data_IF_566691608482
#
_entry.id   IF_566691608482
#
_cell.length_a   1.000
_cell.length_b   1.000
_cell.length_c   1.000
_cell.angle_alpha   90.00
_cell.angle_beta   90.00
_cell.angle_gamma   90.00
#
_symmetry.space_group_name_H-M   'P 1'
#
loop_
_entity.id
_entity.type
_entity.pdbx_description
1 polymer ?
#
# COMPACT_ATOMS: atom_id res chain seq x y z
N UNK A 1 18.60 -8.16 -26.03
CA UNK A 1 17.74 -6.91 -25.89
C UNK A 1 17.72 -6.63 -24.39
N UNK A 2 18.39 -6.17 -23.48
CA UNK A 2 18.26 -5.97 -22.10
C UNK A 2 16.67 -5.84 -22.00
N UNK A 3 16.18 -6.37 -20.97
CA UNK A 3 15.20 -6.26 -20.64
C UNK A 3 14.99 -4.77 -20.12
N UNK A 4 14.32 -3.79 -20.39
CA UNK A 4 14.22 -2.54 -19.87
C UNK A 4 13.85 -2.89 -18.51
N UNK A 5 14.69 -1.85 -17.20
CA UNK A 5 14.90 -1.95 -16.09
C UNK A 5 13.34 -1.71 -16.00
N UNK A 6 11.97 -3.07 -15.16
CA UNK A 6 11.18 -2.70 -14.85
C UNK A 6 11.20 -2.09 -13.38
N UNK A 7 10.04 -0.81 -13.27
CA UNK A 7 9.80 -0.17 -12.38
C UNK A 7 9.46 -0.84 -11.43
N UNK A 8 9.93 -1.31 -10.22
CA UNK A 8 9.60 -2.32 -9.20
C UNK A 8 8.62 -1.33 -7.86
N UNK A 9 8.36 -0.28 -7.92
CA UNK A 9 7.73 0.64 -7.26
C UNK A 9 6.41 1.22 -8.13
N UNK A 10 6.11 1.50 -9.35
CA UNK A 10 4.98 1.95 -9.83
C UNK A 10 4.02 1.94 -9.65
N UNK A 11 3.70 0.80 -8.69
CA UNK A 11 2.08 0.40 -8.03
C UNK A 11 2.34 1.66 -6.76
N UNK A 12 3.16 1.51 -5.95
CA UNK A 12 3.01 2.70 -4.89
C UNK A 12 3.38 4.19 -5.27
N UNK A 13 3.99 4.21 -6.38
CA UNK A 13 3.92 5.59 -6.88
C UNK A 13 2.54 6.28 -7.62
N UNK A 14 1.48 4.85 -8.04
CA UNK A 14 0.07 5.29 -8.38
C UNK A 14 -0.62 5.17 -7.27
N UNK A 15 -0.82 4.78 -6.39
CA UNK A 15 -1.39 4.63 -4.74
C UNK A 15 -1.36 5.96 -4.65
N UNK A 16 -0.21 6.50 -3.99
CA UNK A 16 0.43 7.94 -3.73
C UNK A 16 -0.29 9.07 -4.58
N UNK A 17 -0.04 9.06 -5.75
CA UNK A 17 -0.91 9.45 -7.08
C UNK A 17 -2.59 10.07 -6.41
N UNK A 18 -2.75 8.49 -6.35
CA UNK A 18 -4.31 8.29 -6.24
C UNK A 18 -4.81 8.77 -4.92
N UNK A 19 -3.83 8.66 -4.01
CA UNK A 19 -4.07 8.87 -2.70
C UNK A 19 -4.64 10.93 -2.21
N UNK A 20 -3.72 11.51 -3.47
CA UNK A 20 -3.88 12.66 -3.62
C UNK A 20 -5.34 13.21 -4.33
N UNK A 21 -5.71 12.41 -5.23
CA UNK A 21 -6.81 12.86 -5.84
C UNK A 21 -8.20 12.34 -4.79
N UNK A 22 -8.06 11.83 -4.26
CA UNK A 22 -8.66 11.00 -3.49
C UNK A 22 -9.07 11.50 -2.01
N UNK A 23 -8.16 12.61 -1.49
CA UNK A 23 -7.90 12.73 -0.53
C UNK A 23 -7.97 11.65 0.82
N UNK A 24 -6.88 10.97 0.47
CA UNK A 24 -6.57 10.17 1.68
C UNK A 24 -5.35 10.35 2.20
N UNK A 25 -5.47 9.77 3.69
CA UNK A 25 -4.26 10.31 4.58
C UNK A 25 -3.10 9.31 3.67
N UNK A 26 -1.74 9.32 3.78
CA UNK A 26 -0.58 8.46 3.75
C UNK A 26 0.20 8.43 5.35
N UNK A 27 0.83 7.23 5.47
CA UNK A 27 1.88 6.93 6.29
C UNK A 27 2.77 6.13 5.76
N UNK A 28 4.19 6.52 6.26
CA UNK A 28 5.28 6.18 5.85
C UNK A 28 6.37 5.37 6.66
N UNK A 29 6.78 4.45 6.86
CA UNK A 29 7.44 3.66 7.79
C UNK A 29 9.02 3.24 7.05
N UNK A 30 9.89 3.07 7.61
CA UNK A 30 11.08 2.33 7.38
C UNK A 30 11.33 1.57 8.01
N UNK A 31 12.35 0.28 8.14
CA UNK A 31 12.92 -0.32 8.87
C UNK A 31 13.92 -0.45 8.77
N UNK A 32 14.82 0.19 9.84
CA UNK A 32 16.43 0.65 10.77
C UNK A 32 17.20 1.52 9.43
N UNK A 33 17.06 2.17 9.17
CA UNK A 33 16.73 3.30 7.37
C UNK A 33 18.40 3.60 8.01
N UNK A 34 19.12 3.63 8.96
CA UNK A 34 20.89 3.35 8.96
C UNK A 34 21.63 2.40 8.30
N UNK A 35 20.62 1.42 8.03
CA UNK A 35 21.17 0.04 7.65
C UNK A 35 20.53 -0.18 6.27
N UNK A 36 19.08 -0.12 6.19
CA UNK A 36 18.51 -0.46 5.18
C UNK A 36 18.51 0.79 4.05
N UNK A 37 18.31 2.22 4.59
CA UNK A 37 18.37 3.44 4.04
C UNK A 37 16.80 3.79 3.64
N UNK A 38 16.84 4.87 3.19
CA UNK A 38 15.41 5.65 3.21
C UNK A 38 14.15 5.34 2.26
N UNK A 39 13.46 5.75 2.03
CA UNK A 39 12.61 5.14 1.72
C UNK A 39 12.88 6.10 0.10
N UNK A 40 12.45 5.43 -1.33
CA UNK A 40 13.12 5.93 -2.68
C UNK A 40 12.96 7.15 -2.74
N UNK A 41 13.72 8.20 -3.10
CA UNK A 41 13.31 9.60 -3.90
C UNK A 41 11.82 9.53 -4.91
N UNK A 42 12.06 8.24 -5.80
CA UNK A 42 10.74 8.44 -6.92
C UNK A 42 9.41 8.12 -6.05
N UNK A 43 9.74 7.69 -4.55
CA UNK A 43 8.38 7.51 -3.92
C UNK A 43 8.11 9.73 -2.86
N UNK A 44 8.89 9.49 -2.30
CA UNK A 44 8.83 10.34 -1.61
C UNK A 44 8.49 11.80 -1.93
N UNK A 45 9.30 12.34 -3.47
CA UNK A 45 8.81 13.19 -4.08
C UNK A 45 7.27 13.02 -4.18
N UNK A 46 6.55 12.33 -4.62
CA UNK A 46 5.57 12.04 -4.93
C UNK A 46 4.10 12.35 -3.75
N UNK A 47 4.98 12.28 -2.35
CA UNK A 47 4.04 12.25 -0.80
C UNK A 47 3.63 13.67 -0.66
N UNK A 48 2.99 14.26 -0.36
CA UNK A 48 2.45 15.75 0.25
C UNK A 48 3.37 15.70 1.30
N UNK A 49 3.66 17.27 1.51
CA UNK A 49 4.27 18.25 2.61
C UNK A 49 3.46 18.22 3.64
N UNK A 50 2.67 17.35 3.87
CA UNK A 50 0.95 17.55 4.73
C UNK A 50 1.08 15.72 5.42
N UNK A 51 1.60 14.96 4.95
CA UNK A 51 2.21 13.81 5.02
C UNK A 51 2.59 13.89 6.21
N UNK A 52 2.81 12.84 7.76
CA UNK A 52 3.26 13.11 8.62
C UNK A 52 4.77 12.37 8.05
N UNK A 53 5.76 13.01 9.36
CA UNK A 53 7.24 12.12 8.83
C UNK A 53 7.17 10.99 8.83
N UNK A 54 7.86 10.75 7.92
CA UNK A 54 8.93 9.20 8.17
C UNK A 54 9.23 8.46 8.62
N UNK A 55 8.13 7.52 9.77
CA UNK A 55 8.66 6.76 10.94
C UNK A 55 9.54 5.72 10.70
N UNK A 56 10.88 6.18 11.44
CA UNK A 56 11.53 4.50 11.29
C UNK A 56 11.66 4.11 12.19
N UNK A 57 11.36 2.95 12.14
CA UNK A 57 11.09 1.56 12.83
C UNK A 57 12.36 0.11 13.49
N UNK A 58 12.22 -0.09 14.12
CA UNK A 58 13.27 -1.48 14.18
C UNK A 58 12.01 -2.72 14.61
N UNK A 59 10.40 -2.52 14.97
CA UNK A 59 9.26 -3.84 14.72
C UNK A 59 9.12 -3.66 13.25
N UNK A 60 8.88 -5.33 13.21
CA UNK A 60 8.54 -5.25 11.68
C UNK A 60 6.86 -4.73 11.18
N UNK A 61 5.82 -5.31 12.06
CA UNK A 61 4.79 -4.38 12.26
C UNK A 61 5.17 -2.66 11.96
N UNK A 62 4.04 -1.99 11.23
CA UNK A 62 4.32 -0.43 11.13
C UNK A 62 3.11 -0.19 12.36
N UNK A 63 2.18 -0.58 13.00
CA UNK A 63 2.01 -0.69 14.26
C UNK A 63 2.28 -0.52 15.18
N UNK A 64 3.40 0.75 15.33
CA UNK A 64 4.14 1.57 16.56
C UNK A 64 3.64 2.46 16.95
N UNK A 65 3.51 3.02 18.20
CA UNK A 65 3.16 3.94 19.09
C UNK A 65 2.68 5.49 18.48
N UNK A 66 3.75 5.58 17.58
CA UNK A 66 3.77 6.95 16.42
C UNK A 66 2.95 6.85 15.56
N UNK A 67 2.50 5.94 14.97
CA UNK A 67 1.66 5.56 14.07
C UNK A 67 0.45 5.08 14.61
N UNK A 68 0.12 4.45 15.88
CA UNK A 68 -1.07 4.26 16.60
C UNK A 68 -1.81 5.67 16.58
N UNK A 69 -1.14 6.44 17.15
CA UNK A 69 -1.37 8.02 17.67
C UNK A 69 -1.86 8.42 16.40
N UNK A 70 -1.01 8.48 15.53
CA UNK A 70 -1.78 9.37 14.18
C UNK A 70 -2.72 8.89 13.70
N UNK A 71 -3.22 7.38 13.48
CA UNK A 71 -4.32 6.57 13.10
C UNK A 71 -5.20 7.30 13.94
N UNK A 72 -5.31 7.17 15.63
CA UNK A 72 -6.34 7.76 16.27
C UNK A 72 -7.15 8.56 15.83
N UNK A 73 -6.24 9.72 15.46
CA UNK A 73 -6.58 11.00 15.53
C UNK A 73 -7.52 11.20 14.27
N UNK A 74 -7.68 10.15 13.35
CA UNK A 74 -8.58 10.14 12.01
C UNK A 74 -9.85 9.97 12.48
N UNK A 75 -10.16 9.00 13.99
CA UNK A 75 -11.47 8.74 14.38
C UNK A 75 -11.73 9.64 15.11
N UNK A 76 -13.17 10.19 15.52
CA UNK A 76 -13.90 10.35 16.39
C UNK A 76 -14.54 9.62 17.22
N UNK A 77 -13.82 8.02 17.58
CA UNK A 77 -14.46 7.24 18.50
C UNK A 77 -13.19 5.97 18.41
N UNK A 78 -12.93 4.94 19.33
CA UNK A 78 -12.36 4.35 19.31
C UNK A 78 -13.29 2.94 18.90
N UNK A 79 -14.08 2.68 18.53
CA UNK A 79 -15.59 1.92 17.82
C UNK A 79 -15.36 2.03 16.24
N UNK A 80 -14.63 3.33 15.39
CA UNK A 80 -14.52 3.39 14.24
C UNK A 80 -13.37 2.70 13.87
N UNK A 81 -13.64 1.80 12.83
CA UNK A 81 -12.87 1.03 12.15
C UNK A 81 -12.58 2.18 10.86
N UNK A 82 -11.12 2.56 10.52
CA UNK A 82 -10.59 2.30 9.54
C UNK A 82 -10.65 1.63 8.40
N UNK A 83 -10.26 2.01 6.80
CA UNK A 83 -10.00 1.18 5.91
C UNK A 83 -8.44 1.17 5.35
N UNK A 84 -7.39 0.49 5.39
CA UNK A 84 -6.31 0.53 5.30
C UNK A 84 -5.96 0.06 3.93
N UNK A 85 -5.30 0.52 3.37
CA UNK A 85 -4.50 0.21 1.90
C UNK A 85 -3.46 -0.10 2.25
N UNK A 86 -3.00 -0.93 1.91
CA UNK A 86 -1.50 -1.49 2.51
C UNK A 86 -0.46 -2.04 1.22
N UNK A 87 0.87 -1.32 0.70
CA UNK A 87 1.20 -1.74 0.15
C UNK A 87 3.43 -1.35 0.93
N UNK A 88 4.30 -2.36 -0.16
CA UNK A 88 5.41 -2.25 0.21
C UNK A 88 6.12 -3.44 0.42
N UNK A 89 6.70 -4.17 1.25
CA UNK A 89 8.41 -4.63 1.20
C UNK A 89 8.91 -5.24 2.57
N UNK A 90 8.47 -6.15 3.21
CA UNK A 90 8.61 -7.99 2.70
C UNK A 90 6.94 -8.23 3.08
N UNK A 91 6.39 -8.99 2.07
CA UNK A 91 5.26 -8.83 1.67
C UNK A 91 5.19 -10.21 3.19
N UNK A 92 6.20 -11.08 3.32
CA UNK A 92 6.09 -12.29 4.53
C UNK A 92 6.43 -12.49 5.92
N UNK A 93 7.11 -10.44 5.69
CA UNK A 93 7.27 -9.83 6.73
C UNK A 93 6.90 -8.57 7.50
N UNK A 94 7.24 -7.64 6.93
CA UNK A 94 6.56 -6.20 7.09
C UNK A 94 4.73 -6.16 6.74
N UNK A 95 4.92 -6.60 6.17
CA UNK A 95 3.42 -5.97 5.58
C UNK A 95 2.08 -7.34 6.35
N UNK A 96 2.88 -8.15 6.73
CA UNK A 96 2.29 -9.79 6.72
C UNK A 96 1.77 -9.09 8.47
N UNK A 97 3.02 -8.79 9.48
CA UNK A 97 2.73 -8.26 10.76
C UNK A 97 1.75 -7.20 11.00
N UNK A 98 2.13 -6.12 9.67
CA UNK A 98 1.02 -5.02 10.00
C UNK A 98 -0.17 -5.64 9.71
N UNK A 99 -0.42 -6.19 8.83
CA UNK A 99 -1.43 -6.70 8.35
C UNK A 99 -2.80 -7.17 9.47
N UNK A 100 -1.90 -8.15 10.47
CA UNK A 100 -2.22 -9.01 11.60
C UNK A 100 -2.54 -7.97 12.66
N UNK A 101 -1.72 -6.84 13.31
CA UNK A 101 -2.13 -5.91 14.18
C UNK A 101 -2.76 -5.34 13.63
N UNK A 102 -3.36 -4.84 13.09
CA UNK A 102 -4.85 -3.83 11.94
C UNK A 102 -5.56 -4.87 11.96
N UNK A 103 -5.87 -5.94 11.76
CA UNK A 103 -6.87 -6.85 12.09
C UNK A 103 -7.65 -7.29 13.43
N UNK A 104 -6.31 -7.35 14.08
CA UNK A 104 -6.74 -7.58 15.41
C UNK A 104 -7.05 -6.45 16.22
N UNK A 105 -6.77 -5.17 15.74
CA UNK A 105 -7.39 -3.87 16.07
C UNK A 105 -8.96 -3.23 15.46
N UNK A 106 -9.48 -4.91 14.59
CA UNK A 106 -10.88 -4.35 14.12
C UNK A 106 -10.64 -3.42 12.94
N UNK A 107 -9.66 -3.11 12.00
CA UNK A 107 -9.53 -2.39 11.07
C UNK A 107 -9.77 -3.20 9.51
N UNK A 108 -10.45 -2.97 8.58
CA UNK A 108 -10.40 -3.55 7.34
C UNK A 108 -9.27 -3.19 6.50
N UNK A 109 -8.53 -3.92 5.95
CA UNK A 109 -7.29 -4.13 5.65
C UNK A 109 -7.37 -4.82 3.73
N UNK A 110 -7.06 -4.18 3.17
CA UNK A 110 -6.65 -4.10 1.86
C UNK A 110 -5.28 -4.35 1.42
N UNK A 111 -4.79 -5.71 1.06
CA UNK A 111 -3.69 -6.12 1.02
C UNK A 111 -3.01 -5.84 -0.81
N UNK A 112 -2.68 -4.68 -1.43
CA UNK A 112 -2.19 -4.46 -2.72
C UNK A 112 -1.23 -5.53 -3.49
N UNK A 113 -1.99 -6.60 -4.03
CA UNK A 113 -0.93 -7.83 -4.55
C UNK A 113 0.12 -7.49 -5.68
N UNK A 114 -0.01 -6.24 -6.30
CA UNK A 114 0.55 -5.91 -7.68
C UNK A 114 1.17 -4.72 -7.09
N UNK A 115 1.70 -4.56 -5.48
CA UNK A 115 2.27 -3.76 -4.72
C UNK A 115 2.61 -4.01 -3.84
N UNK A 116 2.78 -5.43 -3.21
CA UNK A 116 3.68 -6.10 -2.58
C UNK A 116 4.39 -7.02 -3.18
N UNK A 117 6.02 -6.97 -2.38
CA UNK A 117 6.76 -8.00 -2.54
C UNK A 117 8.11 -8.38 -1.71
N UNK A 118 8.59 -9.63 -2.07
CA UNK A 118 9.28 -10.65 -1.12
C UNK A 118 10.78 -10.50 -1.58
N UNK A 119 11.91 -10.68 -1.20
CA UNK A 119 12.80 -11.33 -1.97
C UNK A 119 12.77 -12.47 -2.25
N UNK A 120 12.37 -13.24 -1.78
CA UNK A 120 12.12 -14.67 -2.52
C UNK A 120 10.76 -14.72 -3.01
N UNK A 121 10.34 -14.82 -4.06
CA UNK A 121 8.87 -14.86 -5.18
C UNK A 121 8.00 -15.81 -4.50
N UNK A 122 8.45 -17.26 -3.95
CA UNK A 122 7.72 -18.08 -3.22
C UNK A 122 7.05 -17.55 -2.05
N UNK A 123 7.74 -16.69 -1.36
CA UNK A 123 6.91 -16.40 -0.06
C UNK A 123 5.59 -15.29 0.03
N UNK A 124 6.05 -14.76 -1.76
CA UNK A 124 4.35 -14.38 -1.68
C UNK A 124 3.09 -14.36 -1.87
N UNK A 125 2.77 -15.30 -2.48
CA UNK A 125 1.92 -15.88 -2.46
C UNK A 125 1.35 -16.99 -1.17
N UNK A 126 2.04 -17.78 -0.59
CA UNK A 126 2.21 -17.84 0.86
C UNK A 126 1.53 -17.37 1.65
N UNK A 127 2.10 -15.83 1.49
CA UNK A 127 1.75 -14.82 2.51
C UNK A 127 0.52 -14.39 2.06
N UNK A 128 0.13 -13.66 1.24
CA UNK A 128 -1.11 -13.31 0.74
C UNK A 128 -2.30 -14.28 0.79
N UNK A 129 -1.95 -15.68 0.83
CA UNK A 129 -2.79 -16.50 1.18
C UNK A 129 -3.13 -16.88 2.39
N UNK A 130 -2.27 -16.87 3.25
CA UNK A 130 -2.39 -16.92 4.79
C UNK A 130 -3.52 -15.33 5.11
N UNK A 131 -2.37 -14.15 4.41
CA UNK A 131 -3.73 -13.03 5.06
C UNK A 131 -4.95 -12.77 4.82
N UNK A 132 -5.76 -13.88 3.45
CA UNK A 132 -6.76 -13.68 2.95
C UNK A 132 -7.63 -14.56 3.79
N UNK A 133 -7.06 -15.98 4.65
CA UNK A 133 -7.71 -16.31 5.76
C UNK A 133 -7.85 -15.95 6.57
N UNK A 134 -7.15 -14.74 7.22
CA UNK A 134 -7.07 -13.92 8.40
C UNK A 134 -8.33 -12.89 8.07
N UNK A 135 -8.58 -12.81 6.88
CA UNK A 135 -9.58 -11.76 7.13
C UNK A 135 -9.29 -10.28 6.07
N UNK A 136 -8.03 -10.55 6.02
CA UNK A 136 -7.48 -9.37 4.98
C UNK A 136 -8.05 -9.40 3.17
N UNK A 137 -8.84 -8.22 2.80
CA UNK A 137 -8.95 -8.57 1.13
C UNK A 137 -8.00 -8.18 0.57
N UNK A 138 -7.47 -9.01 -0.83
CA UNK A 138 -6.72 -9.31 -1.52
C UNK A 138 -6.71 -8.81 -2.34
N UNK A 139 -6.84 -7.83 -3.02
CA UNK A 139 -6.70 -6.73 -4.24
C UNK A 139 -5.65 -6.22 -5.19
N UNK A 140 -6.14 -5.46 -6.43
CA UNK A 140 -5.39 -5.09 -6.96
C UNK A 140 -5.46 -3.56 -6.96
N UNK A 141 -4.39 -2.85 -7.34
CA UNK A 141 -4.08 -1.00 -7.54
C UNK A 141 -5.57 -0.88 -8.05
N UNK A 142 -5.58 -1.17 -9.55
CA UNK A 142 -6.97 -0.91 -10.34
C UNK A 142 -8.15 -0.79 -9.73
N UNK A 143 -8.46 -1.87 -9.36
CA UNK A 143 -9.22 -2.83 -8.67
C UNK A 143 -9.78 -1.85 -7.32
N UNK A 144 -9.00 -1.82 -6.80
CA UNK A 144 -9.32 -0.84 -5.26
C UNK A 144 -9.54 0.50 -5.93
N UNK A 145 -9.52 1.04 -7.05
CA UNK A 145 -9.31 2.65 -7.24
C UNK A 145 -10.45 2.80 -7.90
N UNK A 146 -10.83 1.85 -8.65
CA UNK A 146 -12.54 2.03 -8.88
C UNK A 146 -13.73 1.50 -7.57
N UNK A 147 -13.03 0.32 -6.74
CA UNK A 147 -14.02 0.76 -5.86
C UNK A 147 -14.09 1.24 -4.68
N UNK A 148 -12.83 2.29 -4.61
CA UNK A 148 -13.23 3.68 -3.76
C UNK A 148 -14.20 4.65 -4.22
N UNK A 149 -14.09 4.81 -6.25
CA UNK A 149 -14.78 5.42 -6.75
C UNK A 149 -16.26 5.49 -6.85
N UNK A 150 -16.25 3.81 -7.17
CA UNK A 150 -17.89 3.24 -6.82
C UNK A 150 -18.84 3.38 -8.05
N UNK A 151 -19.30 4.96 -8.52
CA UNK A 151 -19.93 5.74 -9.85
C UNK A 151 -18.88 6.42 -10.75
N UNK A 152 -18.83 6.21 -12.29
CA UNK A 152 -18.60 6.69 -13.05
C UNK A 152 -18.99 7.83 -13.17
N UNK A 153 -19.92 8.64 -12.56
CA UNK A 153 -20.76 9.61 -12.28
C UNK A 153 -20.13 10.83 -11.12
N UNK A 154 -18.86 9.90 -9.94
CA UNK A 154 -18.18 10.90 -9.39
C UNK A 154 -17.23 11.62 -9.87
N UNK A 155 -16.86 12.82 -8.84
CA UNK A 155 -16.34 13.42 -9.28
C UNK A 155 -14.49 13.63 -9.37
N UNK A 156 -14.48 12.78 -8.91
CA UNK A 156 -13.12 11.74 -8.63
C UNK A 156 -13.00 11.02 -9.99
N UNK A 157 -13.56 10.42 -10.70
CA UNK A 157 -13.72 9.34 -11.72
C UNK A 157 -12.68 10.01 -12.99
N UNK A 158 -13.00 11.10 -13.73
CA UNK A 158 -11.98 10.91 -14.33
C UNK A 158 -10.67 11.29 -14.35
N UNK A 159 -9.93 11.60 -13.31
CA UNK A 159 -9.15 11.76 -12.54
C UNK A 159 -8.76 10.44 -12.36
N UNK A 160 -9.45 9.41 -11.62
CA UNK A 160 -8.30 8.30 -11.74
C UNK A 160 -8.52 7.28 -12.53
N UNK A 161 -9.11 7.76 -13.83
CA UNK A 161 -9.35 6.92 -14.53
C UNK A 161 -8.28 7.32 -15.83
N UNK A 162 -7.95 8.75 -15.67
CA UNK A 162 -6.72 9.10 -16.51
C UNK A 162 -5.45 8.64 -15.96
N UNK A 163 -4.96 8.32 -14.65
CA UNK A 163 -4.11 8.22 -13.69
C UNK A 163 -4.05 6.59 -14.39
N UNK A 164 -5.62 5.91 -14.39
CA UNK A 164 -5.04 4.23 -14.30
C UNK A 164 -4.53 4.17 -16.30
N UNK A 165 -5.06 5.00 -16.91
CA UNK A 165 -4.79 4.69 -18.30
C UNK A 165 -3.64 5.51 -18.48
N UNK A 166 -2.93 5.97 -17.71
CA UNK A 166 -1.45 6.90 -17.36
C UNK A 166 -0.36 5.41 -17.02
N UNK A 167 -0.95 5.07 -16.33
CA UNK A 167 0.03 3.74 -15.40
C UNK A 167 -0.38 2.03 -16.14
N UNK A 168 -1.15 2.16 -17.08
CA UNK A 168 -1.57 0.73 -17.76
C UNK A 168 -0.45 -0.32 -17.88
N UNK A 169 0.11 -0.06 -18.42
CA UNK A 169 1.55 -0.86 -18.57
C UNK A 169 2.32 -1.33 -17.18
N UNK A 170 2.47 -0.19 -16.65
CA UNK A 170 2.87 -0.43 -15.21
C UNK A 170 2.17 -1.36 -14.31
N UNK A 171 1.14 -0.90 -14.76
CA UNK A 171 -0.29 -1.87 -13.88
C UNK A 171 -0.01 -3.50 -14.10
N UNK A 172 -0.10 -3.79 -15.64
CA UNK A 172 -0.11 -4.99 -16.60
C UNK A 172 1.12 -5.85 -16.09
N UNK A 173 2.14 -5.28 -16.21
CA UNK A 173 3.86 -5.70 -15.71
C UNK A 173 3.44 -6.13 -13.97
N UNK A 174 3.05 -5.13 -13.10
CA UNK A 174 3.31 -5.62 -12.05
C UNK A 174 2.51 -6.75 -11.66
N UNK A 175 0.98 -6.96 -12.05
CA UNK A 175 -0.25 -8.06 -12.05
C UNK A 175 0.84 -9.33 -12.91
N UNK A 176 1.30 -9.07 -13.72
CA UNK A 176 1.83 -10.45 -14.28
C UNK A 176 2.65 -11.01 -13.70
N UNK A 177 4.01 -9.87 -12.72
CA UNK A 177 4.57 -10.41 -11.65
C UNK A 177 4.71 -10.92 -10.67
N UNK A 178 3.70 -10.16 -9.56
CA UNK A 178 3.16 -10.26 -8.35
C UNK A 178 2.08 -10.85 -8.17
N UNK A 179 1.22 -11.07 -9.21
CA UNK A 179 0.20 -11.69 -8.73
C UNK A 179 0.16 -13.08 -9.55
N UNK A 180 1.49 -13.78 -9.52
CA UNK A 180 1.67 -15.28 -10.08
C UNK A 180 1.05 -15.90 -8.78
N UNK A 181 0.20 -16.94 -8.87
CA UNK A 181 0.26 -18.13 -7.65
C UNK A 181 1.28 -18.87 -8.20
#
# INVERSE_FOLDING_TARGET
MAAAEWNRIATSQKLVKAAKILNIPIFVTTQNAARLGSTVPEVTDLIPSSCPAVIDKTTFSMLVPDLQSHLSSLTTSHREKLSVLLVGIETHICVTQTTLDLLAAGHRVYVIADGVSSCNAAERPVALARLAREGATITTSESVLFELVGDAKDENFRAVSALVKETKEETRLAVETFCRL
#
